data_IF_770911050509
#
_entry.id   IF_770911050509
#
_cell.length_a   1.000
_cell.length_b   1.000
_cell.length_c   1.000
_cell.angle_alpha   90.00
_cell.angle_beta   90.00
_cell.angle_gamma   90.00
#
_symmetry.space_group_name_H-M   'P 1'
#
loop_
_entity.id
_entity.type
_entity.pdbx_description
1 polymer ?
#
# COMPACT_ATOMS: atom_id res chain seq x y z
N UNK A 1 61.54 9.63 -16.87
CA UNK A 1 61.29 8.88 -15.53
C UNK A 1 60.39 9.97 -14.77
N UNK A 2 59.12 10.84 -15.10
CA UNK A 2 57.89 9.65 -14.98
C UNK A 2 57.75 9.40 -13.65
N UNK A 3 56.63 9.54 -12.94
CA UNK A 3 55.71 8.94 -12.15
C UNK A 3 54.45 9.99 -12.14
N UNK A 4 53.47 10.02 -12.93
CA UNK A 4 51.92 10.15 -13.35
C UNK A 4 51.52 9.61 -12.36
N UNK A 5 50.16 10.05 -11.62
CA UNK A 5 48.95 9.22 -10.38
C UNK A 5 49.43 9.92 -9.23
N UNK A 6 49.21 11.54 -9.16
CA UNK A 6 48.02 11.71 -8.21
C UNK A 6 46.53 11.51 -9.33
N UNK A 7 46.34 10.14 -9.06
CA UNK A 7 45.25 9.70 -8.98
C UNK A 7 44.16 10.52 -7.65
N UNK A 8 43.87 11.40 -7.89
CA UNK A 8 42.89 11.56 -6.43
C UNK A 8 41.28 11.05 -7.28
N UNK A 9 41.25 9.93 -6.55
CA UNK A 9 39.93 9.00 -7.01
C UNK A 9 38.90 10.26 -6.31
N UNK A 10 38.45 11.09 -7.31
CA UNK A 10 37.11 11.80 -7.37
C UNK A 10 36.17 10.31 -6.98
N UNK A 11 35.38 10.14 -5.58
CA UNK A 11 33.97 9.48 -5.31
C UNK A 11 33.61 9.21 -6.63
N UNK A 12 33.24 8.40 -7.17
CA UNK A 12 31.99 8.23 -8.23
C UNK A 12 30.80 9.02 -7.83
N UNK A 13 30.28 10.38 -8.87
CA UNK A 13 29.55 10.84 -8.23
C UNK A 13 28.54 10.31 -8.16
N UNK A 14 28.25 10.61 -6.89
CA UNK A 14 26.97 10.71 -6.49
C UNK A 14 25.46 10.27 -7.67
N UNK A 15 24.91 9.72 -7.77
CA UNK A 15 23.95 9.59 -8.79
C UNK A 15 23.15 10.91 -8.29
N UNK A 16 22.47 11.46 -9.01
CA UNK A 16 21.32 12.95 -9.06
C UNK A 16 20.38 12.71 -7.82
N UNK A 17 20.77 12.87 -6.83
CA UNK A 17 19.97 13.11 -5.40
C UNK A 17 18.65 12.87 -6.01
N UNK A 18 17.77 11.61 -5.88
CA UNK A 18 16.46 11.37 -6.79
C UNK A 18 15.07 12.25 -5.93
N UNK A 19 15.37 12.50 -4.88
CA UNK A 19 14.27 13.63 -4.63
C UNK A 19 15.06 15.44 -4.71
N UNK A 20 14.31 15.79 -5.31
CA UNK A 20 14.70 17.43 -5.31
C UNK A 20 13.79 18.52 -4.24
N UNK A 21 13.54 17.66 -2.74
CA UNK A 21 13.08 18.18 -1.80
C UNK A 21 13.97 18.86 -0.74
N UNK A 22 13.85 20.18 -0.42
CA UNK A 22 14.17 20.85 0.47
C UNK A 22 14.31 19.90 2.06
N UNK A 23 15.07 19.65 3.35
CA UNK A 23 14.42 18.85 4.61
C UNK A 23 12.97 19.47 4.78
N UNK A 24 13.11 20.66 4.74
CA UNK A 24 11.43 21.66 5.32
C UNK A 24 10.35 21.30 4.34
N UNK A 25 10.49 20.78 3.05
CA UNK A 25 9.02 20.22 2.16
C UNK A 25 8.99 18.96 2.68
N UNK A 26 10.32 18.31 3.01
CA UNK A 26 10.07 16.79 3.81
C UNK A 26 9.15 16.56 4.77
N UNK A 27 9.84 17.59 5.77
CA UNK A 27 8.79 17.89 6.86
C UNK A 27 7.47 18.35 6.79
N UNK A 28 6.71 19.17 5.97
CA UNK A 28 5.70 19.35 5.32
C UNK A 28 4.63 18.19 5.07
N UNK A 29 5.52 17.70 3.97
CA UNK A 29 4.62 15.95 3.47
C UNK A 29 4.58 15.37 4.33
N UNK A 30 5.18 15.12 5.41
CA UNK A 30 5.08 14.51 6.33
C UNK A 30 3.83 14.14 7.66
N UNK A 31 4.12 15.63 7.93
CA UNK A 31 2.83 15.94 8.59
C UNK A 31 1.74 16.13 8.01
N UNK A 32 1.62 16.32 6.66
CA UNK A 32 0.23 16.37 5.74
C UNK A 32 0.00 14.91 5.76
N UNK A 33 0.99 14.17 5.69
CA UNK A 33 0.52 12.60 5.27
C UNK A 33 -0.35 12.07 6.65
N UNK A 34 0.12 11.93 7.90
CA UNK A 34 0.03 11.87 9.19
C UNK A 34 -1.41 12.89 9.36
N UNK A 35 -1.88 13.62 8.88
CA UNK A 35 -3.20 14.41 8.81
C UNK A 35 -4.06 13.70 8.71
N UNK A 36 -3.59 13.52 6.98
CA UNK A 36 -4.77 12.82 5.68
C UNK A 36 -4.93 11.74 6.63
N UNK A 37 -4.32 10.80 7.06
CA UNK A 37 -3.81 9.34 7.64
C UNK A 37 -5.10 9.15 8.75
N UNK A 38 -5.11 10.40 9.79
CA UNK A 38 -6.13 10.00 10.81
C UNK A 38 -7.34 10.36 10.18
N UNK A 39 -7.06 11.63 9.45
CA UNK A 39 -8.63 11.99 8.85
C UNK A 39 -9.04 10.31 8.14
N UNK A 40 -8.69 9.72 7.34
CA UNK A 40 -9.28 8.76 6.68
C UNK A 40 -9.28 7.64 7.61
N UNK A 41 -8.83 7.28 8.76
CA UNK A 41 -8.92 6.12 9.71
C UNK A 41 -10.51 6.53 10.47
N UNK A 42 -10.76 7.86 10.78
CA UNK A 42 -12.02 8.32 11.30
C UNK A 42 -12.81 8.20 10.02
N UNK A 43 -13.01 8.69 9.32
CA UNK A 43 -14.20 8.11 7.88
C UNK A 43 -14.12 6.89 7.94
N UNK A 44 -13.06 5.59 7.66
CA UNK A 44 -13.50 4.45 7.87
C UNK A 44 -13.86 3.84 9.33
N UNK A 45 -13.31 4.42 9.92
CA UNK A 45 -14.44 3.78 11.40
C UNK A 45 -16.03 4.20 11.26
N UNK A 46 -16.42 5.48 10.78
CA UNK A 46 -17.61 6.13 10.74
C UNK A 46 -18.27 4.85 9.27
N UNK A 47 -17.76 5.14 8.64
CA UNK A 47 -18.34 3.95 7.28
C UNK A 47 -18.69 2.70 7.90
N UNK A 48 -17.95 1.96 9.06
CA UNK A 48 -18.08 0.25 9.40
C UNK A 48 -19.03 0.82 10.89
N UNK A 49 -19.08 1.69 11.19
CA UNK A 49 -20.16 2.00 12.32
C UNK A 49 -21.44 2.00 11.89
N UNK A 50 -21.55 2.51 10.47
CA UNK A 50 -22.95 2.66 9.84
C UNK A 50 -23.11 1.45 9.25
N UNK A 51 -22.36 0.86 8.56
CA UNK A 51 -22.39 -0.61 8.10
C UNK A 51 -22.62 -1.89 9.26
N UNK A 52 -22.47 -1.71 10.60
CA UNK A 52 -23.40 -2.34 11.71
C UNK A 52 -24.63 -1.86 12.01
N UNK A 53 -24.79 -0.86 12.11
CA UNK A 53 -25.92 -0.13 12.18
C UNK A 53 -26.72 -0.51 11.02
N UNK A 54 -26.61 -1.08 9.52
CA UNK A 54 -27.37 -1.06 8.96
C UNK A 54 -27.56 -2.92 8.57
N UNK A 55 -26.71 -3.54 9.84
CA UNK A 55 -27.02 -5.03 9.67
C UNK A 55 -27.58 -5.07 10.73
N UNK A 56 -27.82 -4.64 11.64
CA UNK A 56 -28.70 -4.46 12.98
C UNK A 56 -30.10 -4.11 12.37
N UNK A 57 -30.11 -3.28 11.89
CA UNK A 57 -31.60 -2.53 11.25
C UNK A 57 -32.56 -2.97 10.53
N UNK A 58 -31.17 -3.15 9.28
CA UNK A 58 -31.83 -3.45 8.04
C UNK A 58 -31.13 -4.12 7.41
N UNK A 59 -31.25 -5.96 7.64
CA UNK A 59 -29.82 -6.88 7.27
C UNK A 59 -30.36 -7.48 6.01
N UNK A 60 -31.68 -7.04 5.42
CA UNK A 60 -31.62 -7.82 3.91
C UNK A 60 -30.83 -6.75 2.72
N UNK A 61 -30.80 -5.59 3.25
CA UNK A 61 -30.03 -4.43 2.38
C UNK A 61 -28.71 -4.27 2.66
N UNK A 62 -28.50 -4.46 3.94
CA UNK A 62 -27.06 -4.53 4.00
C UNK A 62 -26.41 -6.35 3.39
N UNK A 63 -26.99 -6.96 2.89
CA UNK A 63 -26.55 -8.15 2.70
C UNK A 63 -26.15 -7.93 0.96
N UNK A 64 -25.93 -7.03 0.56
CA UNK A 64 -25.00 -6.63 -0.46
C UNK A 64 -23.87 -7.24 -1.28
N UNK A 65 -23.92 -8.17 -2.37
CA UNK A 65 -22.13 -8.40 -2.31
C UNK A 65 -21.15 -7.21 -2.83
N UNK A 66 -21.72 -5.79 -3.14
CA UNK A 66 -20.88 -4.71 -3.23
C UNK A 66 -20.60 -4.16 -2.22
N UNK A 67 -21.38 -3.84 -0.55
CA UNK A 67 -21.08 -3.40 -0.05
C UNK A 67 -20.22 -4.37 1.62
N UNK A 68 -20.35 -5.65 1.19
CA UNK A 68 -19.38 -6.49 2.06
C UNK A 68 -18.22 -6.01 1.27
N UNK A 69 -17.89 -6.01 -0.20
CA UNK A 69 -16.21 -6.15 -0.33
C UNK A 69 -16.25 -5.01 -0.52
N UNK A 70 -16.94 -3.50 0.13
CA UNK A 70 -16.45 -1.90 0.06
C UNK A 70 -16.32 -2.45 1.90
N UNK A 71 -16.31 -3.05 2.26
CA UNK A 71 -16.63 -2.63 3.99
C UNK A 71 -14.95 -3.79 4.08
N UNK A 72 -14.77 -4.48 3.80
CA UNK A 72 -13.43 -5.59 3.18
C UNK A 72 -12.30 -4.67 2.78
N UNK A 73 -12.47 -4.16 2.46
CA UNK A 73 -11.75 -2.96 1.59
C UNK A 73 -11.53 -1.91 2.43
N UNK A 74 -12.24 -1.88 3.64
CA UNK A 74 -12.04 -0.49 3.89
C UNK A 74 -11.73 -0.80 5.37
N UNK A 75 -11.71 -1.94 6.11
CA UNK A 75 -10.99 -2.99 7.09
C UNK A 75 -9.54 -3.24 6.46
N UNK A 76 -9.38 -3.24 5.25
CA UNK A 76 -8.10 -3.80 4.74
C UNK A 76 -7.32 -2.77 4.66
N UNK A 77 -7.44 -1.23 4.35
CA UNK A 77 -6.94 0.05 4.67
C UNK A 77 -6.98 0.83 6.09
N UNK A 78 -7.80 0.20 6.83
CA UNK A 78 -7.82 0.44 8.23
C UNK A 78 -6.42 -0.19 8.51
N UNK A 79 -6.52 -1.12 8.28
CA UNK A 79 -4.94 -2.13 8.70
C UNK A 79 -3.98 -1.67 8.34
N UNK A 80 -3.75 -0.87 7.11
CA UNK A 80 -2.97 -0.25 6.36
C UNK A 80 -2.47 0.81 7.05
N UNK A 81 -3.05 1.74 7.43
CA UNK A 81 -2.81 2.93 7.90
C UNK A 81 -2.41 2.90 9.54
N UNK A 82 -2.93 1.60 10.12
CA UNK A 82 -2.41 1.29 11.49
C UNK A 82 -0.93 0.70 11.17
N UNK A 83 -0.64 0.30 10.12
CA UNK A 83 0.48 -0.15 9.88
C UNK A 83 1.58 0.72 9.46
N UNK A 84 1.31 1.53 8.69
CA UNK A 84 1.72 3.06 8.32
C UNK A 84 2.41 4.12 9.12
N UNK A 85 1.26 3.99 10.30
CA UNK A 85 1.47 4.98 11.99
C UNK A 85 2.48 4.46 12.82
N UNK A 86 2.65 3.03 12.79
CA UNK A 86 3.22 2.26 13.71
C UNK A 86 4.85 2.50 13.14
N UNK A 87 4.80 2.03 11.55
CA UNK A 87 6.38 2.23 10.84
C UNK A 87 6.89 3.78 10.83
N UNK A 88 6.38 4.39 11.09
CA UNK A 88 6.16 5.77 11.29
C UNK A 88 7.41 6.05 12.48
N UNK A 89 6.34 5.83 13.74
CA UNK A 89 6.72 6.02 15.50
C UNK A 89 7.70 5.23 15.83
N UNK A 90 7.98 3.77 15.19
CA UNK A 90 8.93 3.15 15.79
C UNK A 90 9.84 2.47 14.92
N UNK A 91 11.08 2.79 15.51
CA UNK A 91 12.23 1.46 14.18
C UNK A 91 12.23 0.58 14.73
N UNK A 92 11.57 -0.37 13.79
CA UNK A 92 11.53 -1.67 12.93
C UNK A 92 12.44 -2.25 12.61
N UNK A 93 13.14 -3.24 13.54
CA UNK A 93 14.04 -4.29 13.30
C UNK A 93 14.39 -4.25 11.73
N UNK A 94 16.05 -4.54 11.21
CA UNK A 94 16.05 -5.03 10.10
C UNK A 94 15.15 -6.74 9.24
N UNK A 95 15.07 -7.14 10.37
CA UNK A 95 14.63 -8.54 9.98
C UNK A 95 12.56 -8.70 9.34
N UNK A 96 12.29 -7.39 10.40
CA UNK A 96 10.93 -7.06 9.89
C UNK A 96 10.51 -6.09 9.15
N UNK A 97 11.64 -5.03 8.86
CA UNK A 97 11.17 -4.69 7.52
C UNK A 97 11.04 -5.30 6.07
N UNK A 98 11.42 -6.28 5.63
CA UNK A 98 11.78 -7.06 4.71
C UNK A 98 9.65 -7.77 4.44
N UNK A 99 9.50 -8.11 5.75
CA UNK A 99 8.20 -8.71 5.81
C UNK A 99 6.97 -7.44 5.98
N UNK A 100 7.47 -6.72 6.55
CA UNK A 100 6.81 -5.02 6.64
C UNK A 100 6.20 -4.71 4.79
N UNK A 101 7.67 -4.22 4.45
CA UNK A 101 7.41 -3.88 3.17
C UNK A 101 6.57 -4.75 2.28
N UNK A 102 6.65 -5.71 2.05
CA UNK A 102 5.80 -7.01 1.74
C UNK A 102 4.22 -6.56 1.91
N UNK A 103 4.06 -6.36 3.32
CA UNK A 103 2.80 -6.69 3.47
C UNK A 103 1.70 -5.04 2.88
N UNK A 104 2.73 -4.27 3.38
CA UNK A 104 2.76 -2.87 3.00
C UNK A 104 2.35 -2.46 1.45
N UNK A 105 2.87 -3.24 0.38
CA UNK A 105 2.48 -3.72 -0.70
C UNK A 105 1.44 -4.23 -1.21
N UNK A 106 1.10 -5.30 -0.28
CA UNK A 106 -0.26 -6.02 -0.53
C UNK A 106 -1.45 -5.39 0.24
N UNK A 107 -0.83 -4.73 1.15
CA UNK A 107 -2.25 -3.86 1.75
C UNK A 107 -2.62 -2.54 1.02
N UNK A 108 -1.63 -2.17 0.34
CA UNK A 108 -1.84 -1.10 -0.96
C UNK A 108 -2.76 -1.26 -1.82
N UNK A 109 -2.51 -2.59 -2.12
CA UNK A 109 -3.00 -2.96 -3.77
C UNK A 109 -4.30 -3.95 -3.48
N UNK A 110 -4.57 -4.52 -2.36
CA UNK A 110 -6.04 -5.25 -2.26
C UNK A 110 -6.89 -4.26 -2.09
N UNK A 111 -7.27 -3.01 -1.10
CA UNK A 111 -7.98 -2.21 -1.49
C UNK A 111 -8.71 -1.76 -2.73
N UNK A 112 -8.06 -1.25 -3.35
CA UNK A 112 -7.72 -1.09 -4.88
C UNK A 112 -8.45 -1.62 -5.84
N UNK A 113 -8.07 -3.13 -5.56
CA UNK A 113 -8.56 -4.05 -6.67
C UNK A 113 -9.78 -4.28 -6.22
N UNK A 114 -10.36 -4.48 -5.24
CA UNK A 114 -11.57 -4.88 -3.98
C UNK A 114 -12.23 -3.81 -4.76
N UNK A 115 -12.48 -2.57 -4.49
CA UNK A 115 -12.63 -1.16 -4.97
C UNK A 115 -13.29 -1.46 -6.96
N UNK A 116 -11.94 -1.78 -7.19
CA UNK A 116 -12.29 -1.82 -8.68
C UNK A 116 -13.19 -2.75 -9.27
N UNK A 117 -13.12 -3.96 -8.45
CA UNK A 117 -13.71 -5.18 -9.18
C UNK A 117 -15.25 -4.71 -8.60
N UNK A 118 -15.51 -4.03 -7.22
CA UNK A 118 -16.86 -3.80 -7.24
C UNK A 118 -17.55 -2.64 -8.12
N UNK A 119 -16.63 -1.68 -8.66
CA UNK A 119 -16.36 -0.87 -9.86
C UNK A 119 -17.33 -1.60 -11.09
N UNK A 120 -16.40 -2.99 -11.15
CA UNK A 120 -17.11 -3.70 -12.43
C UNK A 120 -18.37 -4.25 -12.58
N UNK A 121 -18.48 -4.66 -10.94
CA UNK A 121 -19.70 -5.13 -10.75
C UNK A 121 -20.84 -4.24 -10.84
N UNK A 122 -20.85 -3.36 -10.48
CA UNK A 122 -21.68 -2.52 -10.47
C UNK A 122 -22.18 -2.26 -11.50
N UNK A 123 -21.36 -2.05 -12.63
CA UNK A 123 -21.04 -1.33 -14.01
C UNK A 123 -21.77 -2.90 -14.49
N UNK A 124 -21.32 -3.98 -14.38
CA UNK A 124 -21.96 -5.63 -15.32
C UNK A 124 -23.72 -5.32 -14.54
N UNK A 125 -23.84 -5.22 -13.66
CA UNK A 125 -25.55 -5.32 -13.33
C UNK A 125 -26.33 -4.18 -13.27
N UNK A 126 -25.78 -3.20 -13.31
CA UNK A 126 -26.77 -1.72 -13.98
C UNK A 126 -26.67 -1.61 -15.23
N UNK A 127 -25.52 -1.57 -16.41
CA UNK A 127 -25.42 -1.36 -17.55
C UNK A 127 -25.77 -2.10 -18.70
N UNK A 128 -24.99 -3.73 -18.50
CA UNK A 128 -24.66 -4.76 -18.82
C UNK A 128 -26.06 -5.76 -18.90
N UNK A 129 -27.12 -5.48 -17.52
CA UNK A 129 -28.02 -6.43 -16.92
C UNK A 129 -27.66 -7.72 -16.85
N UNK A 130 -27.01 -8.26 -16.71
CA UNK A 130 -25.82 -9.54 -16.66
C UNK A 130 -26.40 -9.87 -15.01
N UNK A 131 -27.22 -10.81 -15.33
CA UNK A 131 -27.56 -12.01 -14.36
C UNK A 131 -26.78 -13.04 -13.75
N UNK A 132 -25.81 -12.86 -12.79
CA UNK A 132 -25.25 -13.69 -12.31
C UNK A 132 -25.90 -15.22 -11.59
N UNK A 133 -25.95 -16.08 -12.19
CA UNK A 133 -26.49 -17.80 -11.37
C UNK A 133 -25.93 -18.25 -10.42
N UNK A 134 -24.68 -17.83 -9.73
CA UNK A 134 -24.13 -17.87 -8.86
C UNK A 134 -23.78 -16.71 -7.81
N UNK A 135 -23.60 -16.39 -6.58
CA UNK A 135 -22.97 -15.62 -5.72
C UNK A 135 -21.43 -15.09 -6.18
N UNK A 136 -21.34 -13.59 -6.77
CA UNK A 136 -20.07 -13.21 -7.54
C UNK A 136 -18.84 -13.17 -6.57
N UNK A 137 -19.09 -12.84 -5.22
CA UNK A 137 -18.34 -12.87 -4.11
C UNK A 137 -17.51 -13.82 -4.15
N UNK A 138 -18.07 -15.11 -4.51
CA UNK A 138 -16.91 -16.57 -3.83
C UNK A 138 -15.76 -16.52 -5.71
N UNK A 139 -16.30 -15.42 -6.78
CA UNK A 139 -15.05 -15.56 -7.77
C UNK A 139 -14.33 -14.53 -7.55
N UNK A 140 -15.21 -13.40 -7.24
CA UNK A 140 -14.36 -12.21 -7.36
C UNK A 140 -13.32 -11.42 -6.30
N UNK A 141 -13.89 -12.15 -4.79
CA UNK A 141 -12.42 -12.04 -3.76
C UNK A 141 -11.66 -12.90 -3.87
N UNK A 142 -11.01 -14.06 -3.83
CA UNK A 142 -10.41 -14.94 -4.21
C UNK A 142 -9.32 -14.77 -5.59
N UNK A 143 -10.10 -13.80 -6.77
CA UNK A 143 -8.90 -13.52 -7.78
C UNK A 143 -8.76 -12.53 -7.58
N UNK A 144 -9.51 -10.94 -6.40
CA UNK A 144 -8.66 -9.91 -6.40
C UNK A 144 -7.35 -10.49 -5.72
N UNK A 145 -7.43 -11.47 -4.41
CA UNK A 145 -6.25 -11.65 -3.41
C UNK A 145 -5.18 -12.50 -4.24
N UNK A 146 -5.34 -13.64 -5.54
CA UNK A 146 -4.61 -13.73 -6.07
C UNK A 146 -3.82 -12.69 -7.27
N UNK A 147 -4.58 -11.84 -7.52
CA UNK A 147 -3.96 -10.81 -8.44
C UNK A 147 -3.29 -10.14 -7.51
N UNK A 148 -3.40 -9.92 -6.10
CA UNK A 148 -2.51 -8.84 -5.39
C UNK A 148 -1.36 -9.39 -5.28
N UNK A 149 -1.19 -10.83 -5.01
CA UNK A 149 -0.44 -11.58 -4.62
C UNK A 149 0.98 -11.59 -5.79
N UNK A 150 0.26 -11.82 -6.74
CA UNK A 150 1.41 -11.87 -8.52
C UNK A 150 1.58 -10.41 -8.82
N UNK A 151 1.03 -9.26 -8.31
CA UNK A 151 1.11 -7.93 -8.57
C UNK A 151 2.37 -7.43 -7.47
N UNK A 152 2.10 -8.03 -6.23
CA UNK A 152 3.38 -7.62 -5.67
C UNK A 152 4.67 -8.73 -5.18
N UNK A 153 4.60 -9.34 -5.99
CA UNK A 153 5.83 -10.72 -6.28
C UNK A 153 6.53 -10.43 -7.05
N UNK A 154 6.39 -9.93 -8.22
CA UNK A 154 6.76 -9.71 -9.18
C UNK A 154 7.62 -8.67 -9.10
N UNK A 155 7.01 -7.47 -8.79
CA UNK A 155 7.89 -6.34 -8.45
C UNK A 155 9.43 -6.61 -7.38
N UNK A 156 9.21 -7.37 -6.43
CA UNK A 156 9.22 -7.88 -5.05
C UNK A 156 11.33 -8.38 -5.59
N UNK A 157 11.02 -9.68 -6.71
CA UNK A 157 11.83 -10.34 -7.00
C UNK A 157 12.41 -9.41 -8.45
N UNK A 158 12.02 -8.36 -8.98
CA UNK A 158 12.79 -7.75 -9.88
C UNK A 158 13.24 -6.16 -9.53
N UNK A 159 13.46 -5.94 -8.53
CA UNK A 159 14.18 -4.68 -7.68
C UNK A 159 15.40 -4.85 -8.21
N UNK A 160 15.53 -4.38 -9.07
CA UNK A 160 17.23 -4.11 -9.43
C UNK A 160 17.38 -2.73 -8.83
N UNK A 161 17.99 -2.44 -7.65
CA UNK A 161 18.41 -1.54 -7.07
C UNK A 161 19.47 -0.68 -8.01
N UNK A 162 19.43 0.26 -8.04
CA UNK A 162 20.19 1.12 -9.05
C UNK A 162 21.89 1.04 -8.40
N UNK A 163 22.65 0.66 -9.34
CA UNK A 163 24.08 0.84 -8.78
C UNK A 163 24.62 1.75 -7.95
N UNK A 164 24.89 1.36 -6.48
CA UNK A 164 24.98 2.56 -5.20
C UNK A 164 24.44 2.78 -3.93
N UNK A 165 23.42 2.20 -4.49
CA UNK A 165 21.89 2.62 -3.29
C UNK A 165 21.99 1.13 -2.58
N UNK A 166 22.34 0.27 -3.05
CA UNK A 166 23.00 -1.22 -2.20
C UNK A 166 24.00 -0.92 -1.09
N UNK A 167 24.80 0.17 -1.88
CA UNK A 167 26.03 0.33 -0.68
C UNK A 167 25.55 1.19 0.65
N UNK A 168 24.56 2.44 0.35
CA UNK A 168 23.95 3.19 1.27
C UNK A 168 23.07 2.10 2.55
N UNK A 169 21.88 1.40 1.63
CA UNK A 169 21.38 0.81 2.20
C UNK A 169 22.17 -0.62 3.29
N UNK A 170 23.56 -0.71 2.94
CA UNK A 170 24.51 -1.87 3.50
C UNK A 170 25.23 -0.83 4.97
N UNK A 171 25.66 0.12 4.34
CA UNK A 171 25.76 1.22 5.81
C UNK A 171 24.98 1.66 6.44
N UNK A 172 23.97 1.80 6.34
CA UNK A 172 22.64 2.32 6.96
C UNK A 172 21.28 1.16 7.42
N UNK A 173 22.17 -0.35 7.89
CA UNK A 173 21.67 -1.56 8.18
C UNK A 173 20.24 -1.63 9.09
N UNK A 174 20.60 -0.52 10.48
CA UNK A 174 19.66 -1.04 11.53
C UNK A 174 18.31 0.25 11.48
N UNK A 175 18.58 0.57 10.40
CA UNK A 175 16.92 2.00 9.82
C UNK A 175 16.40 1.20 8.40
N UNK A 176 14.85 0.93 8.74
CA UNK A 176 14.10 1.03 7.78
C UNK A 176 13.80 2.11 7.30
N UNK A 177 13.98 2.04 5.60
CA UNK A 177 13.64 3.69 4.78
C UNK A 177 11.99 3.00 4.22
#
# INVERSE_FOLDING_TARGET
MEKIYDAQSTPPPLPPIQFHYTMDQFNQLEVASEVCTYLSMIAIALVVAVYWYMLYHHPRDANRVSLRCVIAANLVSFLDHCLALKAAHDSLESSFCSSFRFLNGLFTVLPSCLLGLVGVHLFLVFVCKIHWPCRPEYILMPVAVVYTVIANVIPYFAEDLPEGLAEIIKLNRPVCW
#
